data_IF_935812737946
#
_entry.id   IF_935812737946
#
_cell.length_a   1.000
_cell.length_b   1.000
_cell.length_c   1.000
_cell.angle_alpha   90.00
_cell.angle_beta   90.00
_cell.angle_gamma   90.00
#
_symmetry.space_group_name_H-M   'P 1'
#
loop_
_entity.id
_entity.type
_entity.pdbx_description
1 polymer ?
#
# COMPACT_ATOMS: atom_id res chain seq x y z
N UNK A 1 2.19 -17.41 1.94
CA UNK A 1 2.40 -16.24 0.60
C UNK A 1 4.33 -16.32 0.76
N UNK A 2 4.99 -15.61 -0.40
CA UNK A 2 5.97 -15.31 -0.63
C UNK A 2 6.22 -13.85 -0.64
N UNK A 3 6.97 -13.19 -0.28
CA UNK A 3 7.23 -11.38 -0.35
C UNK A 3 8.68 -11.67 -0.47
N UNK A 4 9.38 -10.70 -1.57
CA UNK A 4 10.46 -9.49 -2.01
C UNK A 4 10.71 -8.53 -1.51
N UNK A 5 11.41 -7.95 -0.78
CA UNK A 5 12.38 -6.51 -0.47
C UNK A 5 13.23 -6.81 -0.54
N UNK A 6 13.14 -5.15 -1.72
CA UNK A 6 14.33 -4.99 -2.23
C UNK A 6 15.71 -3.87 -1.10
N UNK A 7 16.83 -4.30 -1.13
CA UNK A 7 17.75 -3.09 -0.10
C UNK A 7 18.32 -2.10 -1.12
N UNK A 8 17.85 -1.69 -2.45
CA UNK A 8 17.17 -0.75 -2.78
C UNK A 8 16.48 -0.34 -2.59
N UNK A 9 15.88 0.80 -1.80
CA UNK A 9 14.84 1.45 -1.12
C UNK A 9 13.70 1.21 -0.39
N UNK A 10 14.16 0.04 0.11
CA UNK A 10 13.40 -0.78 0.95
C UNK A 10 12.10 -1.11 0.29
N UNK A 11 12.15 -1.38 -1.52
CA UNK A 11 11.04 -1.41 -1.94
C UNK A 11 10.28 -2.82 -1.69
N UNK A 12 9.08 -3.10 -1.71
CA UNK A 12 8.44 -4.55 -2.38
C UNK A 12 8.46 -4.75 -3.71
N UNK A 13 9.40 -5.39 -4.09
CA UNK A 13 9.52 -5.92 -5.87
C UNK A 13 9.06 -7.13 -5.89
N UNK A 14 8.15 -8.11 -4.97
CA UNK A 14 7.32 -8.98 -5.37
C UNK A 14 6.39 -9.81 -4.33
N UNK A 15 5.47 -10.12 -4.42
CA UNK A 15 4.29 -10.38 -3.68
C UNK A 15 3.30 -11.70 -4.22
N UNK A 16 4.01 -12.79 -4.15
CA UNK A 16 3.01 -14.06 -4.34
C UNK A 16 1.70 -13.98 -3.33
N UNK A 17 0.68 -13.91 -4.00
CA UNK A 17 -0.73 -14.12 -3.03
C UNK A 17 -1.60 -14.98 -3.86
N UNK A 18 -2.21 -15.94 -3.38
CA UNK A 18 -3.08 -17.31 -3.62
C UNK A 18 -4.41 -16.46 -3.95
N UNK A 19 -5.00 -16.86 -5.44
CA UNK A 19 -6.25 -16.91 -5.58
C UNK A 19 -6.81 -17.83 -4.93
N UNK A 20 -8.16 -17.77 -5.49
CA UNK A 20 -9.50 -18.98 -4.69
C UNK A 20 -9.06 -20.80 -4.72
N UNK A 21 -8.25 -20.81 -5.69
CA UNK A 21 -7.81 -21.72 -5.94
C UNK A 21 -6.16 -22.84 -5.34
N UNK A 22 -5.75 -21.57 -4.97
CA UNK A 22 -4.32 -21.85 -4.41
C UNK A 22 -3.61 -21.47 -5.37
N UNK A 23 -4.09 -21.20 -6.49
CA UNK A 23 -2.93 -20.20 -7.49
C UNK A 23 -2.11 -18.71 -7.24
N UNK A 24 -0.58 -19.23 -7.01
CA UNK A 24 -0.11 -17.60 -6.36
C UNK A 24 0.19 -17.22 -7.82
N UNK A 25 0.14 -15.74 -7.71
CA UNK A 25 0.92 -14.81 -8.77
C UNK A 25 1.12 -13.57 -7.85
N UNK A 26 1.99 -12.94 -8.62
CA UNK A 26 2.60 -11.88 -7.86
C UNK A 26 1.73 -10.48 -8.61
N UNK A 27 1.29 -9.83 -7.15
CA UNK A 27 0.47 -9.24 -7.46
C UNK A 27 1.27 -7.77 -6.79
N UNK A 28 2.05 -7.04 -7.72
CA UNK A 28 2.84 -6.06 -7.21
C UNK A 28 3.66 -6.04 -8.42
N UNK A 29 3.97 -4.43 -8.77
CA UNK A 29 5.06 -4.09 -9.58
C UNK A 29 5.83 -3.51 -9.25
N UNK A 30 6.75 -4.63 -8.85
CA UNK A 30 8.07 -4.67 -8.43
C UNK A 30 8.87 -3.34 -9.02
N UNK A 31 8.95 -3.46 -10.32
CA UNK A 31 10.27 -2.10 -11.39
C UNK A 31 9.90 -0.50 -11.49
N UNK A 32 8.29 -0.70 -10.63
CA UNK A 32 7.66 0.80 -11.39
C UNK A 32 8.66 2.68 -10.69
N UNK A 33 9.41 3.39 -11.25
CA UNK A 33 10.32 4.14 -11.26
C UNK A 33 9.76 4.66 -9.64
N UNK A 34 9.19 4.97 -9.12
CA UNK A 34 8.78 5.21 -7.71
C UNK A 34 8.54 4.38 -6.66
N UNK A 35 8.74 3.28 -6.75
CA UNK A 35 8.48 1.77 -5.88
C UNK A 35 9.49 2.33 -5.05
N UNK A 36 8.92 1.69 -3.80
CA UNK A 36 9.46 2.25 -2.44
C UNK A 36 9.70 3.59 -1.33
N UNK A 37 10.57 3.32 -0.50
CA UNK A 37 9.97 4.29 0.89
C UNK A 37 10.65 5.35 0.48
N UNK A 38 9.79 6.07 0.46
CA UNK A 38 10.58 8.24 0.57
C UNK A 38 9.70 8.62 1.74
N UNK A 39 10.88 10.21 1.93
CA UNK A 39 10.40 10.97 2.46
C UNK A 39 9.83 12.49 1.61
N UNK A 40 8.52 12.60 2.56
CA UNK A 40 7.82 13.88 2.22
C UNK A 40 8.54 15.75 3.09
N UNK A 41 8.56 16.35 1.89
CA UNK A 41 8.11 16.87 0.74
C UNK A 41 9.19 16.44 -0.29
N UNK A 42 8.78 16.22 -1.35
CA UNK A 42 9.76 15.77 -2.48
C UNK A 42 9.91 16.96 -3.03
N UNK A 43 11.11 17.17 -3.49
CA UNK A 43 12.31 15.88 -4.13
C UNK A 43 13.37 16.15 -3.02
N UNK A 44 12.59 15.76 -1.95
CA UNK A 44 13.74 15.70 -0.44
C UNK A 44 14.93 14.79 -0.58
N UNK A 45 14.95 12.98 -0.79
CA UNK A 45 15.43 12.00 -0.90
C UNK A 45 14.61 10.76 -0.86
N UNK A 46 15.10 11.17 -2.18
CA UNK A 46 14.76 9.45 -3.27
C UNK A 46 15.50 8.71 -2.61
N UNK A 47 15.03 8.02 -1.15
CA UNK A 47 15.45 6.97 -0.74
C UNK A 47 15.48 5.52 -1.17
N UNK A 48 13.73 5.65 -1.74
CA UNK A 48 13.62 4.88 -2.50
C UNK A 48 14.85 4.18 -4.06
N UNK A 49 15.71 5.21 -4.23
CA UNK A 49 17.26 5.02 -5.41
C UNK A 49 18.24 5.10 -4.35
N UNK A 50 18.50 4.65 -3.12
CA UNK A 50 19.72 4.61 -2.67
C UNK A 50 19.69 3.08 -1.61
N UNK A 51 20.78 2.26 -1.96
CA UNK A 51 20.69 1.04 -1.22
C UNK A 51 20.55 0.97 0.27
N UNK A 52 20.13 0.28 1.07
CA UNK A 52 19.73 0.37 2.43
C UNK A 52 20.51 -0.97 2.74
N UNK A 53 21.07 -0.81 4.32
CA UNK A 53 21.82 -1.96 4.75
C UNK A 53 20.39 -2.88 5.17
N UNK A 54 20.66 -3.88 4.93
CA UNK A 54 19.43 -4.68 5.28
C UNK A 54 19.69 -5.98 6.97
N UNK A 55 19.17 -6.49 7.89
CA UNK A 55 19.48 -7.25 8.74
C UNK A 55 18.21 -8.13 9.19
N UNK A 56 18.34 -9.50 8.58
CA UNK A 56 17.46 -10.42 8.84
C UNK A 56 16.88 -10.36 10.15
N UNK A 57 15.60 -10.82 10.47
CA UNK A 57 15.00 -10.78 11.50
C UNK A 57 14.60 -12.35 11.46
N UNK A 58 14.67 -12.75 12.64
CA UNK A 58 14.35 -14.04 12.60
C UNK A 58 13.71 -14.65 14.14
N UNK A 59 12.31 -14.52 14.47
CA UNK A 59 12.17 -14.82 15.54
C UNK A 59 11.26 -16.22 15.48
N UNK A 60 10.72 -17.19 16.71
CA UNK A 60 10.37 -18.27 16.82
C UNK A 60 8.84 -18.19 15.60
N UNK A 61 8.24 -17.39 15.15
CA UNK A 61 6.70 -17.10 14.71
C UNK A 61 7.01 -16.16 13.46
N UNK A 62 8.02 -15.43 13.13
CA UNK A 62 7.80 -14.56 12.02
C UNK A 62 8.98 -14.74 11.56
N UNK A 63 8.86 -14.35 10.01
CA UNK A 63 10.43 -13.83 9.48
C UNK A 63 10.40 -12.46 8.82
N UNK A 64 11.31 -11.54 9.14
CA UNK A 64 10.85 -10.00 9.07
C UNK A 64 12.64 -9.94 8.26
N UNK A 65 12.68 -8.18 7.86
CA UNK A 65 13.79 -7.46 7.61
C UNK A 65 13.77 -6.11 7.97
N UNK A 66 14.77 -5.57 8.58
CA UNK A 66 14.84 -4.53 9.06
C UNK A 66 15.84 -3.99 8.13
N UNK A 67 15.66 -3.05 7.51
CA UNK A 67 16.41 -1.47 6.74
C UNK A 67 16.88 -0.66 7.50
N UNK A 68 18.10 0.22 7.13
CA UNK A 68 18.37 1.53 7.71
C UNK A 68 18.45 1.87 6.19
N UNK A 69 18.25 3.04 5.90
CA UNK A 69 18.23 4.03 5.05
C UNK A 69 19.38 4.96 5.20
N UNK A 70 20.55 5.15 4.27
CA UNK A 70 21.63 5.68 4.52
C UNK A 70 21.22 7.77 5.16
N UNK A 71 21.72 8.54 5.67
CA UNK A 71 21.97 9.79 5.24
C UNK A 71 21.48 10.27 6.93
N UNK A 72 21.33 11.36 7.28
CA UNK A 72 21.32 12.01 8.55
C UNK A 72 20.29 11.54 9.32
N UNK A 73 18.86 11.34 8.56
CA UNK A 73 17.75 11.12 9.16
C UNK A 73 17.59 10.00 8.42
N UNK A 74 18.20 9.25 9.14
CA UNK A 74 17.98 7.55 8.66
C UNK A 74 16.39 6.92 8.62
N UNK A 75 15.85 6.37 7.74
CA UNK A 75 14.51 5.53 7.88
C UNK A 75 14.95 4.00 8.70
N UNK A 76 14.32 3.74 9.84
CA UNK A 76 14.17 2.38 9.71
C UNK A 76 12.87 1.61 9.41
N UNK A 77 12.86 0.97 8.50
CA UNK A 77 11.94 -0.06 8.08
C UNK A 77 11.97 -1.34 8.15
N UNK A 78 11.22 -1.81 9.01
CA UNK A 78 11.02 -3.57 9.60
C UNK A 78 9.72 -3.92 9.05
N UNK A 79 10.09 -5.18 8.19
CA UNK A 79 8.95 -5.61 7.36
C UNK A 79 8.64 -7.28 8.02
N UNK A 80 8.03 -7.40 8.59
CA UNK A 80 7.45 -8.82 8.53
C UNK A 80 6.42 -9.58 8.08
N UNK A 81 6.60 -10.84 7.83
CA UNK A 81 5.38 -11.68 7.16
C UNK A 81 5.15 -12.37 8.57
N UNK A 82 3.61 -12.53 8.48
CA UNK A 82 3.31 -13.30 9.64
C UNK A 82 2.41 -13.99 8.62
N UNK A 83 1.96 -15.73 10.12
CA UNK A 83 1.48 -17.07 9.35
C UNK A 83 0.11 -16.76 8.45
N UNK A 84 -0.49 -15.67 8.44
CA UNK A 84 -1.98 -15.24 8.36
C UNK A 84 -1.98 -14.56 7.00
N UNK A 85 -0.84 -14.60 6.62
CA UNK A 85 -0.06 -13.99 5.04
C UNK A 85 -0.67 -12.15 5.36
N UNK A 86 -0.33 -11.63 6.73
CA UNK A 86 -0.27 -10.68 6.64
C UNK A 86 1.54 -9.94 6.36
N UNK A 87 1.76 -9.23 5.66
CA UNK A 87 2.79 -8.13 5.08
C UNK A 87 2.51 -6.95 6.10
N UNK A 88 3.62 -6.83 7.35
CA UNK A 88 3.32 -5.51 7.97
C UNK A 88 4.59 -4.71 7.93
N UNK A 89 4.75 -3.77 7.86
CA UNK A 89 5.56 -2.35 7.74
C UNK A 89 5.66 -1.73 8.97
N UNK A 90 6.72 -1.54 9.68
CA UNK A 90 7.00 -0.29 10.73
C UNK A 90 7.95 0.60 10.06
N UNK A 91 7.51 1.37 10.10
CA UNK A 91 8.70 2.94 9.91
C UNK A 91 9.09 3.81 10.33
N UNK A 92 10.06 4.13 10.82
CA UNK A 92 10.25 5.45 11.70
C UNK A 92 11.50 6.52 11.37
N UNK A 93 11.70 7.93 11.16
CA UNK A 93 12.76 8.32 10.95
C UNK A 93 12.81 9.02 12.54
N UNK A 94 14.23 10.01 13.17
CA UNK A 94 13.95 10.80 14.27
C UNK A 94 13.15 11.36 14.17
N UNK A 95 13.15 11.94 15.32
CA UNK A 95 12.24 12.99 15.42
C UNK A 95 12.50 14.74 14.99
N UNK A 96 13.72 14.44 14.52
CA UNK A 96 14.45 15.90 14.03
C UNK A 96 14.05 15.94 12.54
N UNK A 97 13.74 14.83 12.04
CA UNK A 97 13.23 14.79 10.55
C UNK A 97 11.68 15.34 10.13
N UNK A 98 11.65 16.47 9.47
CA UNK A 98 10.58 17.35 9.36
C UNK A 98 10.00 16.71 8.11
N UNK A 99 9.38 15.08 8.00
CA UNK A 99 9.37 14.90 7.00
C UNK A 99 7.89 13.60 7.35
N UNK A 100 7.02 13.35 6.16
CA UNK A 100 6.66 12.26 6.33
C UNK A 100 7.07 11.44 5.65
N UNK A 101 6.84 10.03 6.06
CA UNK A 101 7.41 8.76 5.56
C UNK A 101 6.09 8.09 4.75
N UNK A 102 6.62 7.51 3.21
CA UNK A 102 5.62 7.22 2.77
C UNK A 102 5.98 5.85 1.47
N UNK A 103 5.43 4.53 1.70
CA UNK A 103 5.74 3.53 0.87
C UNK A 103 4.94 4.06 -0.80
N UNK A 104 5.51 3.80 -1.89
CA UNK A 104 4.76 3.83 -2.80
C UNK A 104 5.09 2.32 -3.38
N UNK A 105 3.85 1.96 -3.51
CA UNK A 105 3.68 0.21 -4.10
C UNK A 105 2.37 0.19 -5.27
N UNK A 106 2.74 -0.52 -6.52
CA UNK A 106 1.76 -0.64 -7.23
C UNK A 106 1.51 -2.12 -7.29
N UNK A 107 0.01 -2.24 -7.59
CA UNK A 107 -1.25 -3.75 -7.09
C UNK A 107 -1.77 -3.90 -8.40
N UNK A 108 -1.65 -5.29 -8.71
CA UNK A 108 -2.96 -5.88 -9.40
C UNK A 108 -3.00 -7.11 -8.93
N UNK A 109 -4.31 -6.78 -8.19
CA UNK A 109 -4.85 -8.93 -7.47
C UNK A 109 -5.20 -9.48 -8.70
N UNK A 110 -5.31 -9.58 -9.82
CA UNK A 110 -5.14 -10.67 -10.98
C UNK A 110 -3.84 -10.98 -11.13
N UNK A 111 -2.65 -10.05 -10.61
CA UNK A 111 -1.11 -10.94 -11.14
C UNK A 111 -0.66 -9.95 -12.49
N UNK A 112 -1.65 -10.48 -13.04
CA UNK A 112 -1.21 -9.87 -14.67
C UNK A 112 -2.80 -9.66 -15.08
N UNK A 113 -2.47 -8.53 -17.09
CA UNK A 113 -3.23 -8.60 -17.31
C UNK A 113 -4.58 -7.79 -16.61
N UNK A 114 -5.54 -7.79 -16.65
CA UNK A 114 -6.91 -7.07 -17.02
C UNK A 114 -6.82 -6.40 -15.17
N UNK A 115 -6.19 -5.19 -15.21
CA UNK A 115 -6.26 -4.76 -13.43
C UNK A 115 -7.31 -3.98 -12.97
N UNK A 116 -7.86 -3.13 -14.18
CA UNK A 116 -8.56 -1.67 -14.03
C UNK A 116 -10.42 -2.03 -13.58
N UNK A 117 -10.93 -3.67 -13.82
CA UNK A 117 -12.22 -3.89 -13.30
C UNK A 117 -11.88 -4.28 -11.76
N UNK A 118 -10.96 -4.67 -11.29
CA UNK A 118 -10.90 -4.88 -9.81
C UNK A 118 -11.54 -3.67 -9.36
N UNK A 119 -12.18 -4.20 -8.18
CA UNK A 119 -13.21 -3.55 -6.92
C UNK A 119 -12.20 -2.36 -6.28
N UNK A 120 -12.22 -1.32 -6.05
CA UNK A 120 -11.99 -0.42 -4.78
C UNK A 120 -12.45 0.05 -3.84
N UNK A 121 -12.20 0.32 -3.29
CA UNK A 121 -13.11 0.81 -2.08
C UNK A 121 -11.89 1.30 -0.59
N UNK A 122 -12.54 2.63 -0.18
CA UNK A 122 -11.63 3.33 0.68
C UNK A 122 -12.47 4.18 1.77
N UNK A 123 -11.85 4.25 2.83
CA UNK A 123 -12.70 3.92 3.93
C UNK A 123 -12.24 5.68 4.48
N UNK A 124 -12.65 6.57 3.79
CA UNK A 124 -12.42 7.98 3.81
C UNK A 124 -13.93 8.94 3.22
N UNK A 125 -14.12 9.84 4.41
CA UNK A 125 -15.06 10.72 4.12
C UNK A 125 -14.47 12.11 3.28
N UNK A 126 -13.51 12.37 3.17
CA UNK A 126 -12.55 13.37 2.44
C UNK A 126 -11.53 13.11 1.04
N UNK A 127 -11.69 13.39 -0.08
CA UNK A 127 -10.59 13.52 -0.75
C UNK A 127 -10.34 15.14 -1.39
N UNK A 128 -8.76 14.43 -1.48
CA UNK A 128 -7.98 16.06 -2.30
C UNK A 128 -7.73 15.71 -3.84
N UNK A 129 -8.41 16.03 -4.65
CA UNK A 129 -8.09 15.33 -5.98
C UNK A 129 -6.56 16.22 -6.71
N UNK A 130 -5.64 15.62 -7.19
CA UNK A 130 -4.64 16.35 -7.94
C UNK A 130 -4.95 17.63 -8.76
N UNK A 131 -4.27 18.87 -8.10
CA UNK A 131 -4.37 19.68 -9.13
C UNK A 131 -6.49 20.55 -8.40
N UNK A 132 -6.84 20.41 -7.38
CA UNK A 132 -8.25 21.02 -6.97
C UNK A 132 -8.02 20.87 -5.71
N UNK A 133 -9.04 21.29 -4.96
CA UNK A 133 -9.56 21.66 -3.90
C UNK A 133 -9.92 20.63 -3.00
N UNK A 134 -9.76 20.31 -1.46
CA UNK A 134 -10.25 19.01 -0.87
C UNK A 134 -12.05 19.16 -0.63
N UNK A 135 -12.47 18.05 -1.09
CA UNK A 135 -14.20 17.57 -0.91
C UNK A 135 -14.02 16.26 0.07
N UNK A 136 -16.09 16.79 0.02
CA UNK A 136 -16.08 15.47 0.47
C UNK A 136 -16.37 14.43 -0.48
N UNK A 137 -16.33 13.37 -0.34
CA UNK A 137 -16.44 11.71 -1.25
C UNK A 137 -17.96 12.03 -1.76
N UNK A 138 -19.01 12.20 -0.72
CA UNK A 138 -20.13 11.58 -0.90
C UNK A 138 -21.16 12.55 -1.80
N UNK A 139 -21.70 11.70 -2.53
CA UNK A 139 -22.32 12.48 -3.71
C UNK A 139 -21.35 13.01 -5.06
N UNK A 140 -20.42 12.51 -5.33
CA UNK A 140 -19.07 12.69 -6.18
C UNK A 140 -18.52 11.01 -6.75
N UNK A 141 -18.04 11.73 -8.26
CA UNK A 141 -17.24 10.64 -8.65
C UNK A 141 -15.61 10.01 -7.79
N UNK A 142 -15.82 10.90 -7.06
CA UNK A 142 -14.44 10.41 -6.31
C UNK A 142 -15.13 9.17 -5.02
N UNK A 143 -16.37 8.87 -4.90
CA UNK A 143 -17.22 8.21 -3.33
C UNK A 143 -16.43 6.46 -3.74
N UNK A 144 -15.77 6.11 -3.29
CA UNK A 144 -15.19 4.77 -3.45
C UNK A 144 -15.38 4.08 -1.81
N UNK A 145 -16.15 4.89 -0.58
CA UNK A 145 -16.85 4.08 0.38
C UNK A 145 -17.03 2.68 0.26
N UNK A 146 -18.05 2.48 -0.55
CA UNK A 146 -18.58 1.22 -1.71
C UNK A 146 -18.10 1.01 -2.61
N UNK A 147 -17.68 -0.32 -2.93
CA UNK A 147 -17.23 -1.56 -3.98
C UNK A 147 -17.40 -0.51 -5.39
N UNK A 148 -16.39 -0.02 -5.68
CA UNK A 148 -16.75 0.49 -7.11
C UNK A 148 -14.94 -0.08 -7.72
N UNK A 149 -15.51 -0.21 -9.23
CA UNK A 149 -14.33 -0.53 -10.24
C UNK A 149 -13.52 0.76 -10.05
N UNK A 150 -12.10 -0.05 -10.58
CA UNK A 150 -10.67 0.94 -10.29
C UNK A 150 -10.70 1.59 -11.23
N UNK A 151 -11.23 1.09 -12.75
CA UNK A 151 -11.58 2.18 -14.11
C UNK A 151 -12.40 3.31 -13.56
N UNK A 152 -13.26 3.55 -12.96
CA UNK A 152 -14.05 4.59 -12.60
C UNK A 152 -13.32 5.51 -11.92
N UNK A 153 -12.10 5.43 -11.49
CA UNK A 153 -11.29 6.76 -10.61
C UNK A 153 -11.05 8.02 -11.59
N UNK A 154 -11.65 8.79 -11.27
CA UNK A 154 -11.15 10.14 -12.39
C UNK A 154 -9.96 10.57 -12.26
N UNK A 155 -8.78 10.03 -11.86
CA UNK A 155 -7.20 10.41 -11.76
C UNK A 155 -6.95 10.41 -10.21
N UNK A 156 -5.40 10.94 -10.30
CA UNK A 156 -4.94 10.73 -8.75
C UNK A 156 -5.75 11.82 -7.76
N UNK A 157 -5.66 10.78 -6.51
CA UNK A 157 -5.88 11.80 -5.54
C UNK A 157 -5.38 11.34 -3.91
N UNK A 158 -5.72 12.55 -3.57
CA UNK A 158 -5.42 12.24 -1.72
C UNK A 158 -6.37 11.93 -0.72
N UNK A 159 -6.86 10.90 -0.49
CA UNK A 159 -7.74 10.40 0.85
C UNK A 159 -7.61 10.42 2.06
N UNK A 160 -8.71 11.76 2.09
CA UNK A 160 -8.27 12.11 4.06
C UNK A 160 -8.74 10.74 5.02
N UNK A 161 -7.47 10.39 5.90
CA UNK A 161 -8.30 9.32 6.84
C UNK A 161 -8.26 9.89 7.79
N UNK A 162 -9.63 9.51 8.51
CA UNK A 162 -9.78 10.15 9.52
C UNK A 162 -9.06 9.41 11.01
N UNK A 163 -9.35 9.83 12.42
CA UNK A 163 -8.69 9.21 13.49
C UNK A 163 -9.54 7.48 13.28
N UNK A 164 -8.42 6.51 13.35
CA UNK A 164 -8.78 5.40 12.89
C UNK A 164 -8.76 4.55 14.62
N UNK A 165 -8.84 3.29 14.65
CA UNK A 165 -9.29 2.40 15.73
C UNK A 165 -7.94 1.71 15.30
N UNK A 166 -6.48 1.12 15.67
CA UNK A 166 -6.15 0.37 15.32
C UNK A 166 -6.24 -0.94 14.73
N UNK A 167 -6.05 -0.96 13.35
CA UNK A 167 -6.14 -2.37 12.61
C UNK A 167 -7.57 -2.25 11.90
N UNK A 168 -8.08 -1.21 12.00
CA UNK A 168 -9.21 -0.52 10.59
C UNK A 168 -8.80 -0.72 9.13
N UNK A 169 -9.21 -1.24 8.36
CA UNK A 169 -9.56 -1.54 7.05
C UNK A 169 -9.46 -0.04 5.98
N UNK A 170 -8.42 0.54 5.92
CA UNK A 170 -8.39 1.82 5.48
C UNK A 170 -9.06 1.55 3.88
N UNK A 171 -8.60 0.67 3.05
CA UNK A 171 -8.48 0.35 1.54
C UNK A 171 -8.60 -1.17 1.67
N UNK A 172 -9.86 -1.30 0.79
CA UNK A 172 -9.30 -2.73 -0.01
C UNK A 172 -9.23 -3.04 -1.31
N UNK A 173 -8.86 -3.94 -2.20
CA UNK A 173 -8.91 -4.00 -3.50
C UNK A 173 -9.27 -5.36 -3.89
N UNK A 174 -10.29 -5.77 -4.75
CA UNK A 174 -10.69 -7.35 -4.96
C UNK A 174 -10.69 -7.27 -6.23
N UNK A 175 -10.02 -8.96 -6.88
CA UNK A 175 -10.50 -9.22 -8.04
C UNK A 175 -11.17 -10.33 -8.25
N UNK A 176 -12.89 -10.10 -8.73
CA UNK A 176 -13.47 -10.88 -8.95
C UNK A 176 -13.24 -11.97 -10.04
N UNK A 177 -12.43 -11.91 -10.57
CA UNK A 177 -11.93 -13.07 -11.41
C UNK A 177 -11.15 -14.17 -10.71
N UNK A 178 -9.95 -13.83 -9.97
CA UNK A 178 -9.25 -14.62 -9.09
C UNK A 178 -10.24 -14.66 -8.07
N UNK A 179 -10.34 -13.52 -6.93
CA UNK A 179 -10.76 -14.06 -6.02
C UNK A 179 -9.55 -13.32 -4.60
N UNK A 180 -8.95 -12.59 -5.32
CA UNK A 180 -7.73 -11.99 -4.40
C UNK A 180 -8.65 -10.45 -3.85
N UNK A 181 -7.77 -10.74 -2.88
CA UNK A 181 -8.46 -9.67 -1.65
C UNK A 181 -7.44 -8.74 -0.91
N UNK A 182 -6.87 -7.75 -1.25
CA UNK A 182 -6.00 -7.08 -0.60
C UNK A 182 -6.91 -6.23 0.97
N UNK A 183 -5.96 -6.15 2.13
CA UNK A 183 -6.48 -5.49 2.82
C UNK A 183 -5.78 -4.36 3.08
N UNK A 184 -5.63 -3.36 3.03
CA UNK A 184 -4.60 -2.48 3.83
C UNK A 184 -5.51 -1.44 5.21
N UNK A 185 -4.56 -1.42 6.14
CA UNK A 185 -4.50 -0.89 7.77
C UNK A 185 -3.42 -0.27 7.88
N UNK A 186 -3.48 0.59 8.42
CA UNK A 186 -2.23 1.62 8.60
C UNK A 186 -2.65 3.36 9.62
N UNK A 187 -2.18 3.41 10.24
CA UNK A 187 -2.02 5.31 10.96
C UNK A 187 -1.66 6.06 10.17
N UNK A 188 -1.53 6.11 8.61
CA UNK A 188 -1.74 7.05 7.96
C UNK A 188 -2.66 7.95 7.76
N UNK A 189 -2.04 9.85 8.09
CA UNK A 189 -3.20 10.48 7.88
C UNK A 189 -4.13 10.49 6.23
N UNK A 190 -3.29 9.95 5.77
CA UNK A 190 -3.93 9.91 4.12
C UNK A 190 -3.19 8.85 3.04
N UNK A 191 -4.23 8.49 2.13
CA UNK A 191 -3.92 7.52 1.22
C UNK A 191 -3.35 8.80 -0.19
N UNK A 192 -3.01 8.37 -1.04
CA UNK A 192 -2.18 8.89 -1.70
C UNK A 192 -2.52 8.16 -3.08
N UNK A 193 -3.12 7.56 -3.89
CA UNK A 193 -3.66 6.86 -4.90
C UNK A 193 -3.99 7.41 -6.24
N UNK A 194 -3.66 6.25 -6.95
CA UNK A 194 -4.62 6.76 -8.47
C UNK A 194 -3.84 5.49 -9.50
N UNK A 195 -4.80 5.26 -10.73
CA UNK A 195 -4.06 4.69 -11.91
C UNK A 195 -3.24 5.52 -13.19
N UNK A 196 -2.57 4.68 -13.68
CA UNK A 196 -1.63 5.36 -14.68
C UNK A 196 -0.30 4.56 -14.66
N UNK A 197 0.73 4.97 -14.90
CA UNK A 197 2.06 4.35 -15.25
C UNK A 197 2.96 3.53 -14.25
N UNK A 198 2.91 2.36 -13.63
CA UNK A 198 2.62 1.07 -14.75
C UNK A 198 1.22 1.32 -15.01
N UNK A 199 0.77 0.52 -15.90
CA UNK A 199 -0.66 0.39 -16.12
C UNK A 199 -0.63 -1.49 -16.56
N UNK A 200 -1.74 -2.40 -15.63
CA UNK A 200 -3.33 -1.57 -15.09
C UNK A 200 -2.98 -1.81 -13.43
N UNK A 201 -2.46 -0.92 -13.33
CA UNK A 201 -1.85 -1.08 -11.92
C UNK A 201 -2.40 0.03 -10.37
N UNK A 202 -3.29 -0.25 -9.55
CA UNK A 202 -2.95 0.76 -8.15
C UNK A 202 -1.89 1.16 -7.73
N UNK A 203 -1.74 2.05 -8.37
CA UNK A 203 -0.13 2.51 -7.13
C UNK A 203 -1.13 3.32 -5.97
N UNK A 204 -0.50 3.56 -4.63
CA UNK A 204 -0.96 3.44 -3.36
C UNK A 204 0.49 3.62 -2.92
N UNK A 205 -0.15 5.25 -1.96
CA UNK A 205 1.29 6.21 -1.12
C UNK A 205 0.25 6.14 0.40
N UNK A 206 0.77 5.52 1.38
CA UNK A 206 0.13 5.69 2.53
C UNK A 206 0.89 6.63 3.11
N UNK A 207 0.60 7.63 3.44
CA UNK A 207 0.98 9.01 4.19
C UNK A 207 1.28 9.20 5.38
N UNK A 208 2.13 8.72 5.98
CA UNK A 208 2.42 8.28 7.43
C UNK A 208 3.11 9.57 8.64
N UNK A 209 3.07 10.00 9.63
CA UNK A 209 4.15 10.56 10.80
C UNK A 209 5.55 10.04 10.41
N UNK A 210 6.70 10.72 10.38
CA UNK A 210 7.67 10.12 10.21
C UNK A 210 7.91 9.48 11.62
N UNK A 211 7.64 10.13 12.71
CA UNK A 211 8.21 9.29 14.46
C UNK A 211 7.67 8.05 14.25
N UNK A 212 6.69 7.70 13.40
CA UNK A 212 6.39 5.83 13.62
C UNK A 212 5.30 5.98 12.58
N UNK A 213 5.22 4.96 12.09
CA UNK A 213 3.96 4.76 11.11
C UNK A 213 3.94 3.02 10.45
N UNK A 214 2.92 2.63 10.72
CA UNK A 214 2.12 1.20 10.48
C UNK A 214 1.72 0.86 9.07
N UNK A 215 2.03 -0.02 8.31
CA UNK A 215 1.13 -0.14 7.23
C UNK A 215 1.09 -1.43 7.68
N UNK A 216 -0.35 -2.36 7.44
CA UNK A 216 -0.71 -3.66 7.16
C UNK A 216 -1.21 -4.14 6.06
N UNK A 217 -0.63 -5.14 5.18
CA UNK A 217 -1.28 -5.63 3.97
C UNK A 217 -1.44 -6.65 4.40
N UNK A 218 -2.76 -7.14 4.45
CA UNK A 218 -3.69 -8.87 4.34
C UNK A 218 -4.27 -8.97 2.99
N UNK A 219 -3.49 -10.06 2.80
CA UNK A 219 -3.91 -11.02 1.55
C UNK A 219 -4.84 -11.99 1.79
N UNK A 220 -6.12 -12.35 1.31
CA UNK A 220 -6.85 -13.65 1.25
C UNK A 220 -7.43 -13.55 0.05
N UNK A 221 -8.33 -15.35 -0.18
CA UNK A 221 -8.81 -15.54 -1.31
C UNK A 221 -10.79 -15.85 -0.74
N UNK A 222 -11.46 -15.36 -1.59
CA UNK A 222 -12.44 -15.16 -1.51
C UNK A 222 -13.46 -16.27 -2.26
N UNK A 223 -14.15 -17.04 -1.71
CA UNK A 223 -15.29 -17.47 -2.52
C UNK A 223 -15.95 -16.96 -3.17
N UNK A 224 -16.78 -17.60 -4.42
CA UNK A 224 -17.52 -16.26 -5.47
C UNK A 224 -18.37 -15.75 -4.48
N UNK A 225 -18.44 -14.47 -5.37
CA UNK A 225 -19.39 -13.03 -4.57
C UNK A 225 -18.82 -12.14 -4.00
N UNK A 226 -19.06 -10.62 -3.56
CA UNK A 226 -18.29 -9.76 -2.98
C UNK A 226 -18.11 -9.91 -1.70
N UNK A 227 -16.74 -10.05 -1.06
CA UNK A 227 -16.53 -10.36 0.84
C UNK A 227 -17.49 -9.10 1.62
N UNK A 228 -17.76 -10.11 2.67
CA UNK A 228 -18.39 -9.53 3.78
C UNK A 228 -17.86 -7.80 4.12
N UNK A 229 -18.77 -6.92 3.88
CA UNK A 229 -18.11 -5.78 4.44
C UNK A 229 -17.94 -4.90 3.09
N UNK A 230 -17.85 -5.38 1.77
CA UNK A 230 -18.09 -4.66 0.50
C UNK A 230 -18.96 -4.59 0.18
N UNK A 231 -19.89 -3.09 0.19
CA UNK A 231 -21.55 -3.22 0.00
C UNK A 231 -21.15 -2.63 -1.49
#
# INVERSE_FOLDING_TARGET
MEVQISTLGGAIVKINAPDRNGRLANVVHGRAPENGIHLLPAPGHALHRLPWHAVALVEDASVGLRLVSPGPHAVLATYVLDEANGLSLHCQAPAAAPASICLHTAFNMAGEGEGLRQLLTVSAERVAPAGRHEQDCAGTRWDFRLARPLAELPGQARYLLGKRINGEVALRLFDTASGRLLEVATDADSLRLGTGEPAPYLWLEPVMAAAGGKIVLRFSAQAQGLPPGLP
#
